data_IF_919758619896
#
_entry.id   IF_919758619896
#
_cell.length_a   1.000
_cell.length_b   1.000
_cell.length_c   1.000
_cell.angle_alpha   90.00
_cell.angle_beta   90.00
_cell.angle_gamma   90.00
#
_symmetry.space_group_name_H-M   'P 1'
#
loop_
_entity.id
_entity.type
_entity.pdbx_description
1 polymer ?
#
# COMPACT_ATOMS: atom_id res chain seq x y z
N UNK A 1 25.07 -19.57 -7.30
CA UNK A 1 24.68 -18.21 -8.88
C UNK A 1 24.47 -17.29 -7.83
N UNK A 2 25.21 -16.00 -7.89
CA UNK A 2 24.82 -14.58 -7.39
C UNK A 2 23.58 -14.67 -7.95
N UNK A 3 22.30 -14.22 -7.67
CA UNK A 3 21.13 -14.34 -6.96
C UNK A 3 21.32 -13.01 -8.32
N UNK A 4 21.48 -13.35 -9.70
CA UNK A 4 21.17 -11.96 -10.28
C UNK A 4 19.73 -11.32 -9.67
N UNK A 5 19.94 -9.66 -10.27
CA UNK A 5 18.55 -8.77 -9.61
C UNK A 5 17.77 -9.21 -10.30
N UNK A 6 17.33 -10.04 -11.40
CA UNK A 6 16.10 -9.93 -12.38
C UNK A 6 15.83 -11.64 -11.90
N UNK A 7 16.20 -12.42 -11.42
CA UNK A 7 15.85 -13.99 -10.87
C UNK A 7 15.52 -13.41 -9.03
N UNK A 8 15.83 -12.73 -8.48
CA UNK A 8 15.33 -12.33 -7.13
C UNK A 8 13.80 -11.03 -7.89
N UNK A 9 14.05 -10.75 -8.61
CA UNK A 9 12.50 -10.00 -9.26
C UNK A 9 11.56 -10.90 -9.49
N UNK A 10 12.08 -11.48 -10.22
CA UNK A 10 10.69 -12.79 -10.91
C UNK A 10 10.56 -13.39 -9.90
N UNK A 11 11.51 -14.30 -8.65
CA UNK A 11 10.84 -14.92 -7.52
C UNK A 11 9.98 -13.64 -6.74
N UNK A 12 9.99 -12.71 -6.84
CA UNK A 12 9.14 -11.92 -6.29
C UNK A 12 7.91 -11.81 -6.65
N UNK A 13 7.86 -11.59 -8.27
CA UNK A 13 6.57 -11.10 -9.07
C UNK A 13 6.21 -13.15 -9.05
N UNK A 14 6.29 -14.15 -9.12
CA UNK A 14 5.77 -15.22 -9.09
C UNK A 14 5.21 -15.50 -7.51
N UNK A 15 6.08 -15.25 -6.78
CA UNK A 15 4.63 -14.92 -4.79
C UNK A 15 3.63 -14.51 -4.97
N UNK A 16 3.62 -12.97 -6.35
CA UNK A 16 2.52 -12.07 -6.27
C UNK A 16 1.57 -12.86 -7.01
N UNK A 17 1.76 -13.15 -8.41
CA UNK A 17 0.95 -13.64 -9.25
C UNK A 17 0.80 -15.22 -9.43
N UNK A 18 1.53 -15.72 -8.77
CA UNK A 18 1.05 -17.52 -9.15
C UNK A 18 0.58 -17.95 -7.62
N UNK A 19 1.48 -17.50 -6.87
CA UNK A 19 1.11 -17.79 -5.49
C UNK A 19 -0.12 -16.83 -4.37
N UNK A 20 -0.35 -15.96 -5.21
CA UNK A 20 -1.30 -15.03 -4.49
C UNK A 20 -1.18 -14.39 -3.18
N UNK A 21 0.45 -14.48 -3.19
CA UNK A 21 0.70 -13.90 -1.73
C UNK A 21 0.88 -12.23 -1.97
N UNK A 22 1.05 -11.59 -0.94
CA UNK A 22 1.65 -9.89 -0.63
C UNK A 22 2.98 -9.94 -1.02
N UNK A 23 3.34 -8.99 -1.43
CA UNK A 23 4.49 -8.62 -2.02
C UNK A 23 5.25 -8.04 -0.58
N UNK A 24 4.48 -7.57 0.25
CA UNK A 24 5.17 -6.85 1.66
C UNK A 24 5.45 -7.79 2.50
N UNK A 25 5.28 -9.10 2.10
CA UNK A 25 5.49 -10.18 2.81
C UNK A 25 6.43 -11.35 2.34
N UNK A 26 7.15 -10.94 1.06
CA UNK A 26 8.12 -11.59 0.01
C UNK A 26 9.75 -10.91 1.06
N UNK A 27 10.07 -11.98 1.70
CA UNK A 27 11.46 -11.49 2.27
C UNK A 27 12.73 -11.51 1.02
N UNK A 28 12.93 -10.06 0.69
CA UNK A 28 14.22 -10.13 0.24
C UNK A 28 15.06 -10.12 0.97
N UNK A 29 16.50 -10.26 0.32
CA UNK A 29 17.55 -9.92 1.15
C UNK A 29 17.95 -8.67 1.39
N UNK A 30 18.72 -8.74 2.50
CA UNK A 30 19.33 -7.74 3.27
C UNK A 30 19.96 -6.25 2.22
N UNK A 31 20.46 -6.64 1.54
CA UNK A 31 21.45 -6.07 0.06
C UNK A 31 20.79 -6.14 -0.84
N UNK A 32 19.91 -6.08 -0.91
CA UNK A 32 18.82 -5.96 -2.45
C UNK A 32 19.07 -5.13 -2.86
N UNK A 33 19.30 -4.91 -3.68
CA UNK A 33 19.57 -3.65 -4.84
C UNK A 33 18.29 -2.87 -5.25
N UNK A 34 18.24 -1.60 -5.63
CA UNK A 34 17.09 -0.77 -5.85
C UNK A 34 16.25 -0.99 -6.83
N UNK A 35 17.03 -1.78 -8.10
CA UNK A 35 16.67 -2.50 -9.39
C UNK A 35 15.73 -3.30 -9.54
N UNK A 36 15.96 -4.22 -8.29
CA UNK A 36 15.27 -5.61 -8.23
C UNK A 36 13.76 -5.28 -7.46
N UNK A 37 13.86 -4.16 -6.39
CA UNK A 37 12.54 -3.68 -6.45
C UNK A 37 11.63 -2.97 -7.57
N UNK A 38 12.62 -2.27 -7.78
CA UNK A 38 11.77 -1.16 -9.38
C UNK A 38 11.54 -2.46 -10.18
N UNK A 39 11.75 -3.37 -10.89
CA UNK A 39 11.67 -4.56 -11.33
C UNK A 39 10.25 -5.33 -10.82
N UNK A 40 10.58 -5.41 -9.69
CA UNK A 40 9.29 -6.35 -9.08
C UNK A 40 7.91 -5.87 -9.10
N UNK A 41 8.42 -4.49 -8.35
CA UNK A 41 7.02 -3.16 -8.29
C UNK A 41 6.42 -3.13 -9.90
N UNK A 42 7.43 -2.56 -10.65
CA UNK A 42 7.15 -2.33 -11.74
C UNK A 42 6.27 -3.39 -13.26
N UNK A 43 6.69 -4.14 -12.75
CA UNK A 43 6.16 -5.70 -13.55
C UNK A 43 4.21 -5.56 -12.55
N UNK A 44 4.47 -5.62 -11.30
CA UNK A 44 3.08 -5.90 -10.62
C UNK A 44 2.31 -4.97 -11.03
N UNK A 45 3.18 -3.52 -11.11
CA UNK A 45 1.98 -2.38 -11.67
C UNK A 45 1.54 -2.28 -12.89
N UNK A 46 2.45 -2.61 -13.48
CA UNK A 46 1.71 -3.08 -15.21
C UNK A 46 1.14 -4.27 -15.52
N UNK A 47 1.19 -5.09 -14.35
CA UNK A 47 0.81 -6.40 -14.88
C UNK A 47 -0.32 -6.16 -15.76
N UNK A 48 -1.54 -6.01 -15.49
CA UNK A 48 -2.70 -6.75 -16.62
C UNK A 48 -1.99 -5.67 -17.93
N UNK A 49 -1.71 -4.91 -18.37
CA UNK A 49 -1.35 -4.41 -19.21
C UNK A 49 -0.17 -5.36 -19.94
N UNK A 50 1.26 -5.96 -19.10
CA UNK A 50 1.84 -6.88 -19.55
C UNK A 50 1.56 -8.14 -19.70
N UNK A 51 0.02 -8.76 -19.20
CA UNK A 51 -0.33 -9.60 -18.95
C UNK A 51 -1.10 -10.28 -20.65
N UNK A 52 -1.63 -8.95 -21.03
CA UNK A 52 -2.56 -8.65 -22.32
C UNK A 52 -2.14 -8.99 -23.22
N UNK A 53 -0.62 -7.63 -23.78
CA UNK A 53 0.48 -8.19 -24.18
C UNK A 53 0.91 -9.11 -24.42
N UNK A 54 1.38 -9.89 -23.31
CA UNK A 54 2.42 -11.04 -23.70
C UNK A 54 0.85 -12.39 -24.05
N UNK A 55 -0.09 -12.34 -23.03
CA UNK A 55 -0.76 -13.80 -23.92
C UNK A 55 -1.42 -13.61 -24.95
N UNK A 56 -1.49 -12.12 -25.86
CA UNK A 56 -2.59 -11.93 -26.93
C UNK A 56 -0.65 -12.51 -28.19
N UNK A 57 0.58 -12.53 -27.51
CA UNK A 57 1.31 -12.54 -28.77
C UNK A 57 1.50 -14.79 -28.78
N UNK A 58 1.28 -15.10 -27.48
CA UNK A 58 1.33 -16.46 -27.34
C UNK A 58 0.31 -17.33 -28.08
N UNK A 59 0.85 -18.40 -29.47
CA UNK A 59 -0.07 -18.84 -30.34
C UNK A 59 -1.13 -20.01 -29.12
N UNK A 60 -0.41 -20.50 -28.16
CA UNK A 60 -0.94 -21.62 -27.42
C UNK A 60 -0.42 -21.66 -25.80
N UNK A 61 -2.12 -21.61 -24.79
CA UNK A 61 -1.37 -21.01 -23.65
C UNK A 61 -0.65 -22.22 -22.90
N UNK A 62 0.25 -21.47 -22.30
CA UNK A 62 0.99 -22.57 -21.16
C UNK A 62 0.97 -23.20 -20.54
N UNK A 63 1.34 -24.54 -19.78
CA UNK A 63 0.19 -25.13 -18.88
C UNK A 63 1.01 -24.89 -17.64
N UNK A 64 0.06 -25.41 -16.38
CA UNK A 64 0.48 -24.34 -15.31
C UNK A 64 1.81 -24.55 -14.50
N UNK A 65 2.35 -25.75 -15.12
CA UNK A 65 4.11 -25.78 -14.72
C UNK A 65 4.95 -25.17 -15.37
N UNK A 66 4.49 -24.36 -16.31
CA UNK A 66 5.55 -23.61 -16.70
C UNK A 66 5.12 -21.97 -16.87
N UNK A 67 4.31 -21.18 -15.74
CA UNK A 67 3.45 -20.42 -15.21
C UNK A 67 4.81 -19.06 -15.10
N UNK A 68 5.46 -19.45 -14.21
CA UNK A 68 7.17 -18.85 -14.21
C UNK A 68 7.50 -18.24 -15.30
N UNK A 69 7.29 -19.40 -16.84
CA UNK A 69 7.80 -18.42 -17.81
C UNK A 69 6.84 -17.23 -18.39
N UNK A 70 5.91 -17.52 -17.90
CA UNK A 70 4.84 -16.35 -18.21
C UNK A 70 5.42 -14.74 -17.43
N UNK A 71 5.54 -15.43 -16.19
CA UNK A 71 6.29 -14.36 -15.29
C UNK A 71 7.95 -13.47 -15.84
N UNK A 72 8.40 -14.57 -16.20
CA UNK A 72 9.74 -13.96 -16.78
C UNK A 72 9.39 -13.05 -17.97
N UNK A 73 8.66 -13.49 -19.01
CA UNK A 73 7.79 -12.65 -19.92
C UNK A 73 7.58 -11.49 -19.71
N UNK A 74 6.45 -11.44 -18.69
CA UNK A 74 5.89 -9.92 -18.22
C UNK A 74 7.28 -9.32 -17.32
N UNK A 75 8.35 -9.32 -16.82
CA UNK A 75 9.23 -9.35 -16.35
C UNK A 75 10.27 -8.41 -17.69
N UNK A 76 10.71 -9.06 -18.76
CA UNK A 76 11.13 -9.08 -19.51
C UNK A 76 10.30 -7.92 -20.75
N UNK A 77 8.82 -7.96 -20.64
CA UNK A 77 8.22 -6.99 -21.25
C UNK A 77 8.33 -5.51 -20.27
N UNK A 78 7.81 -5.53 -18.97
CA UNK A 78 8.21 -4.51 -18.54
C UNK A 78 9.42 -3.51 -18.75
N UNK A 79 11.15 -4.65 -18.58
CA UNK A 79 11.75 -3.45 -19.30
C UNK A 79 12.03 -2.92 -20.43
N UNK A 80 11.32 -3.55 -21.42
CA UNK A 80 11.27 -2.76 -22.98
C UNK A 80 10.43 -1.90 -22.54
N UNK A 81 8.81 -2.20 -22.13
CA UNK A 81 7.84 -0.67 -22.52
C UNK A 81 8.35 0.44 -21.55
N UNK A 82 8.60 0.22 -20.00
CA UNK A 82 8.28 0.72 -18.73
C UNK A 82 9.71 1.41 -17.81
N UNK A 83 10.90 0.21 -18.22
CA UNK A 83 12.18 0.45 -17.93
C UNK A 83 13.24 1.49 -18.49
N UNK A 84 13.79 2.30 -17.86
CA UNK A 84 15.10 3.07 -18.24
C UNK A 84 15.79 2.14 -18.95
N UNK A 85 16.20 0.75 -18.71
CA UNK A 85 17.14 -0.24 -19.10
C UNK A 85 17.25 -0.54 -20.56
N UNK A 86 18.30 -0.42 -20.86
CA UNK A 86 19.22 -0.53 -22.24
C UNK A 86 18.13 -1.64 -22.73
N UNK A 87 17.30 -1.79 -24.14
CA UNK A 87 16.61 -3.18 -24.45
C UNK A 87 17.63 -4.26 -24.50
N UNK A 88 18.83 -4.11 -25.20
CA UNK A 88 19.35 -4.88 -26.11
C UNK A 88 20.01 -5.98 -24.64
N UNK A 89 20.43 -5.40 -23.39
CA UNK A 89 20.93 -5.95 -22.40
C UNK A 89 19.93 -6.37 -21.71
N UNK A 90 18.32 -5.88 -21.72
CA UNK A 90 17.33 -6.53 -20.86
C UNK A 90 16.46 -7.63 -21.30
N UNK A 91 16.73 -8.08 -22.99
CA UNK A 91 16.38 -8.86 -23.28
C UNK A 91 17.55 -10.12 -23.28
N UNK A 92 18.61 -10.34 -23.13
CA UNK A 92 19.84 -11.16 -23.48
C UNK A 92 19.52 -11.16 -21.93
N UNK A 93 19.77 -10.42 -21.24
CA UNK A 93 19.73 -11.07 -19.57
C UNK A 93 18.40 -11.71 -18.94
N UNK A 94 17.08 -11.24 -19.24
CA UNK A 94 15.81 -11.91 -18.85
C UNK A 94 15.96 -13.59 -19.70
N UNK A 95 16.49 -13.43 -20.74
CA UNK A 95 16.54 -14.95 -21.89
C UNK A 95 17.04 -15.72 -20.77
N UNK A 96 18.39 -15.76 -20.87
CA UNK A 96 19.09 -15.99 -19.73
C UNK A 96 18.78 -17.07 -18.46
N UNK A 97 17.73 -16.66 -17.75
CA UNK A 97 17.15 -17.32 -15.97
C UNK A 97 16.39 -18.08 -16.80
N UNK A 98 16.04 -18.16 -18.10
CA UNK A 98 15.30 -19.79 -18.90
C UNK A 98 16.39 -20.74 -18.58
N UNK A 99 17.24 -20.89 -18.39
CA UNK A 99 18.34 -21.81 -17.71
C UNK A 99 18.72 -22.24 -16.57
N UNK A 100 18.34 -21.19 -15.29
CA UNK A 100 18.33 -21.17 -14.10
C UNK A 100 17.04 -21.52 -13.67
N UNK A 101 15.96 -21.74 -14.45
CA UNK A 101 14.66 -22.34 -14.06
C UNK A 101 14.53 -23.75 -14.66
N UNK A 102 15.65 -24.21 -15.48
CA UNK A 102 15.65 -25.71 -15.24
C UNK A 102 14.87 -25.97 -17.08
N UNK A 103 14.52 -24.92 -17.75
CA UNK A 103 13.59 -24.81 -18.96
C UNK A 103 14.36 -24.14 -20.37
N UNK A 104 15.43 -24.84 -20.42
CA UNK A 104 16.38 -24.25 -21.74
C UNK A 104 15.13 -24.09 -23.03
N UNK A 105 14.12 -24.90 -23.31
CA UNK A 105 13.36 -25.08 -24.56
C UNK A 105 12.65 -23.34 -24.40
N UNK A 106 12.38 -22.85 -23.23
CA UNK A 106 11.84 -21.51 -23.20
C UNK A 106 12.59 -20.19 -23.63
N UNK A 107 13.90 -20.24 -24.14
CA UNK A 107 14.68 -19.69 -24.16
C UNK A 107 14.21 -18.73 -25.87
N UNK A 108 14.08 -19.61 -26.56
CA UNK A 108 13.82 -19.18 -27.62
C UNK A 108 12.34 -18.53 -27.99
N UNK A 109 10.95 -19.16 -27.03
CA UNK A 109 10.14 -18.08 -26.87
C UNK A 109 9.66 -17.06 -26.11
N UNK A 110 11.11 -16.61 -24.93
CA UNK A 110 11.12 -15.87 -24.28
C UNK A 110 11.38 -14.42 -25.02
N UNK A 111 12.60 -14.64 -25.97
CA UNK A 111 13.63 -14.20 -26.68
C UNK A 111 12.70 -13.84 -27.91
N UNK A 112 11.60 -14.51 -29.10
CA UNK A 112 10.65 -14.20 -29.72
C UNK A 112 9.45 -13.47 -29.59
N UNK A 113 9.06 -13.82 -28.27
CA UNK A 113 7.77 -12.52 -27.31
C UNK A 113 8.46 -11.25 -27.50
N UNK A 114 9.60 -11.58 -26.43
CA UNK A 114 10.44 -9.79 -26.32
C UNK A 114 10.75 -9.20 -27.06
N UNK A 115 11.29 -9.73 -28.45
CA UNK A 115 12.05 -9.13 -29.53
C UNK A 115 10.42 -8.68 -30.50
N UNK A 116 9.33 -9.59 -30.38
CA UNK A 116 8.28 -8.52 -31.21
C UNK A 116 7.57 -7.71 -30.17
N UNK A 117 7.87 -7.71 -29.01
CA UNK A 117 7.03 -6.26 -28.12
C UNK A 117 8.45 -5.35 -28.65
N UNK A 118 9.80 -5.42 -28.61
CA UNK A 118 10.61 -4.45 -29.06
C UNK A 118 10.17 -4.01 -30.17
N UNK A 119 9.91 -4.58 -31.39
CA UNK A 119 9.25 -4.06 -32.81
C UNK A 119 8.08 -3.14 -32.27
N UNK A 120 7.10 -3.75 -31.83
CA UNK A 120 6.06 -3.15 -31.36
C UNK A 120 5.83 -1.78 -30.96
N UNK A 121 7.12 -2.09 -30.04
CA UNK A 121 7.04 -1.02 -28.83
C UNK A 121 5.71 -0.05 -29.32
N UNK A 122 6.48 1.12 -30.20
CA UNK A 122 5.58 2.59 -30.43
C UNK A 122 4.21 2.50 -30.72
N UNK A 123 3.99 0.89 -31.38
CA UNK A 123 2.43 0.91 -31.33
C UNK A 123 1.85 0.44 -30.34
N UNK A 124 2.16 -0.34 -29.65
CA UNK A 124 1.90 -0.42 -27.85
C UNK A 124 1.32 0.34 -27.25
N UNK A 125 2.58 1.38 -27.01
CA UNK A 125 2.30 2.85 -26.30
C UNK A 125 1.66 3.63 -26.46
N UNK A 126 1.28 3.83 -27.73
CA UNK A 126 0.11 4.69 -28.45
C UNK A 126 -1.15 4.19 -27.89
N UNK A 127 -1.14 2.53 -27.57
CA UNK A 127 -2.51 2.50 -27.45
C UNK A 127 -2.87 2.14 -25.74
N UNK A 128 -3.99 3.19 -25.39
CA UNK A 128 -4.42 3.63 -24.18
C UNK A 128 -4.46 1.92 -23.54
N UNK A 129 -3.66 2.03 -22.50
CA UNK A 129 -4.41 1.04 -21.31
C UNK A 129 -3.86 1.04 -20.16
N UNK A 130 -4.82 1.33 -18.92
CA UNK A 130 -5.05 1.53 -17.63
C UNK A 130 -4.46 0.52 -16.67
N UNK A 131 -3.96 -0.52 -17.04
CA UNK A 131 -3.27 -1.59 -16.32
C UNK A 131 -4.40 -1.66 -14.72
N UNK A 132 -5.57 -2.06 -14.76
CA UNK A 132 -6.49 -2.13 -13.92
C UNK A 132 -7.29 -3.19 -13.68
N UNK A 133 -7.98 -4.60 -13.42
CA UNK A 133 -8.56 -5.11 -13.99
C UNK A 133 -10.05 -4.53 -14.08
N UNK A 134 -10.38 -5.30 -15.34
CA UNK A 134 -11.93 -4.80 -16.23
C UNK A 134 -13.16 -4.80 -14.88
N UNK A 135 -13.13 -5.14 -13.35
CA UNK A 135 -14.15 -4.35 -12.63
C UNK A 135 -14.03 -3.72 -11.65
N UNK A 136 -12.66 -3.56 -11.64
CA UNK A 136 -12.25 -1.59 -11.04
C UNK A 136 -12.00 -0.81 -11.91
N UNK A 137 -11.91 -0.88 -13.19
CA UNK A 137 -11.98 0.22 -14.57
C UNK A 137 -13.45 0.64 -14.50
N UNK A 138 -14.45 -0.28 -14.86
CA UNK A 138 -16.04 -0.03 -14.33
C UNK A 138 -16.43 0.60 -13.28
N UNK A 139 -16.15 0.19 -12.13
CA UNK A 139 -15.76 1.11 -10.46
C UNK A 139 -15.31 2.40 -10.98
N UNK A 140 -14.52 2.80 -11.08
CA UNK A 140 -13.64 3.61 -11.01
C UNK A 140 -14.64 4.80 -11.83
N UNK A 141 -14.78 4.09 -13.49
CA UNK A 141 -15.04 4.89 -14.63
C UNK A 141 -17.21 5.35 -13.91
N UNK A 142 -17.24 4.65 -13.16
CA UNK A 142 -19.20 4.95 -12.90
C UNK A 142 -18.84 5.39 -11.38
N UNK A 143 -17.82 5.96 -10.54
CA UNK A 143 -17.59 6.79 -9.45
C UNK A 143 -17.18 8.23 -9.88
N UNK A 144 -16.46 8.01 -10.82
CA UNK A 144 -15.55 9.37 -10.89
C UNK A 144 -15.96 9.94 -12.65
N UNK A 145 -17.22 9.59 -13.55
CA UNK A 145 -16.65 9.58 -15.01
C UNK A 145 -16.28 11.25 -15.55
N UNK A 146 -15.76 12.00 -14.71
CA UNK A 146 -14.75 13.08 -14.93
C UNK A 146 -13.48 12.82 -14.63
N UNK A 147 -13.05 12.20 -14.35
CA UNK A 147 -11.74 12.16 -13.38
C UNK A 147 -11.20 11.13 -13.83
N UNK A 148 -11.53 9.65 -13.91
CA UNK A 148 -11.34 8.53 -14.40
C UNK A 148 -9.76 8.58 -14.52
N UNK A 149 -10.15 9.22 -15.64
CA UNK A 149 -8.72 8.95 -16.67
C UNK A 149 -7.11 9.39 -15.74
N UNK A 150 -7.45 10.79 -15.19
CA UNK A 150 -6.54 11.28 -14.04
C UNK A 150 -6.01 10.27 -13.11
N UNK A 151 -7.14 9.69 -12.95
CA UNK A 151 -7.23 8.35 -11.18
C UNK A 151 -6.23 7.17 -12.15
N UNK A 152 -6.56 6.53 -13.19
CA UNK A 152 -5.67 5.94 -13.92
C UNK A 152 -4.46 5.99 -14.02
N UNK A 153 -3.72 6.95 -14.92
CA UNK A 153 -2.59 7.58 -14.41
C UNK A 153 -1.97 7.83 -13.64
N UNK A 154 -2.76 8.56 -12.52
CA UNK A 154 -1.73 8.55 -10.94
C UNK A 154 -1.69 7.51 -10.70
N UNK A 155 -2.13 6.43 -10.68
CA UNK A 155 -2.37 4.56 -9.97
C UNK A 155 -1.19 4.21 -10.55
N UNK A 156 -0.73 4.52 -11.82
CA UNK A 156 0.33 3.86 -12.64
C UNK A 156 1.54 4.98 -12.17
N UNK A 157 1.37 6.12 -11.78
CA UNK A 157 2.96 6.66 -11.36
C UNK A 157 3.39 5.45 -10.13
N UNK A 158 4.95 6.05 -10.00
CA UNK A 158 5.55 5.70 -8.78
C UNK A 158 4.82 6.29 -7.43
N UNK A 159 4.33 5.80 -6.65
CA UNK A 159 4.05 6.32 -5.09
C UNK A 159 5.27 7.23 -4.70
N UNK A 160 5.36 8.32 -4.21
CA UNK A 160 6.04 9.51 -3.71
C UNK A 160 6.44 9.16 -2.35
N UNK A 161 7.41 9.58 -1.35
CA UNK A 161 7.29 9.58 -0.30
C UNK A 161 6.78 10.62 0.34
N UNK A 162 5.93 10.36 1.10
CA UNK A 162 5.32 11.60 2.04
C UNK A 162 5.90 11.20 3.54
N UNK A 163 6.31 12.03 4.33
CA UNK A 163 6.68 12.41 5.83
C UNK A 163 5.73 12.80 6.68
N UNK A 164 5.31 12.68 7.52
CA UNK A 164 4.69 13.24 9.03
C UNK A 164 6.16 13.85 9.86
N UNK A 165 6.43 14.81 9.81
CA UNK A 165 7.07 15.58 11.07
C UNK A 165 6.36 15.67 11.83
N UNK A 166 7.14 15.72 13.15
CA UNK A 166 6.89 15.14 14.28
C UNK A 166 7.27 17.37 14.85
N UNK A 167 6.08 17.96 15.48
CA UNK A 167 6.35 19.22 15.94
C UNK A 167 7.89 19.53 16.83
N UNK A 168 8.44 18.41 17.30
CA UNK A 168 9.18 19.41 18.12
C UNK A 168 10.48 18.77 17.71
N UNK A 169 10.61 18.34 16.41
CA UNK A 169 12.15 18.54 15.71
C UNK A 169 11.85 18.87 14.79
N UNK A 170 12.69 20.47 14.57
CA UNK A 170 12.95 20.79 13.12
C UNK A 170 14.17 20.41 12.23
N UNK A 171 13.34 19.29 11.70
CA UNK A 171 14.29 19.10 10.18
C UNK A 171 13.87 19.03 9.01
N UNK A 172 12.89 19.83 9.14
CA UNK A 172 12.44 20.68 7.70
C UNK A 172 13.36 20.83 6.95
N UNK A 173 14.21 21.82 7.31
CA UNK A 173 15.44 22.95 7.06
C UNK A 173 16.71 22.09 6.25
N UNK A 174 16.34 20.58 5.94
CA UNK A 174 17.73 19.36 5.88
C UNK A 174 16.60 18.38 4.94
N UNK A 175 15.32 18.86 4.37
CA UNK A 175 14.75 18.28 3.36
C UNK A 175 14.66 18.37 2.12
N UNK A 176 14.82 18.09 1.17
CA UNK A 176 14.29 18.25 -0.19
C UNK A 176 13.12 18.11 -0.14
N UNK A 177 12.07 18.34 0.07
CA UNK A 177 10.82 18.51 0.21
C UNK A 177 10.00 19.39 -0.49
N UNK A 178 8.50 18.94 -0.65
CA UNK A 178 7.53 20.15 -0.78
C UNK A 178 6.57 19.96 0.35
N UNK A 179 6.10 21.38 0.68
CA UNK A 179 4.60 21.06 1.65
C UNK A 179 3.78 20.77 1.06
N UNK A 180 2.74 20.02 1.65
CA UNK A 180 1.23 19.87 1.08
C UNK A 180 0.40 20.91 2.23
N UNK A 181 -0.33 21.75 1.25
CA UNK A 181 -0.83 23.06 2.09
C UNK A 181 -2.06 22.29 3.31
N UNK A 182 -3.02 21.07 2.76
CA UNK A 182 -3.81 20.72 3.60
C UNK A 182 -3.31 19.53 4.66
N UNK A 183 -2.05 19.45 4.68
CA UNK A 183 -2.11 18.48 5.47
C UNK A 183 -0.38 18.95 5.97
N UNK A 184 -0.46 20.05 7.21
CA UNK A 184 0.61 20.85 7.42
C UNK A 184 1.72 20.05 7.81
N UNK A 185 2.10 18.98 8.74
CA UNK A 185 2.85 18.25 9.31
C UNK A 185 3.82 17.53 7.60
N UNK A 186 2.60 16.88 6.93
CA UNK A 186 3.65 16.52 5.43
C UNK A 186 4.61 17.00 4.54
N UNK A 187 5.21 16.59 4.53
CA UNK A 187 6.82 16.80 3.29
C UNK A 187 6.49 15.67 2.40
N UNK A 188 6.40 16.39 0.91
CA UNK A 188 6.73 15.54 0.03
C UNK A 188 7.60 15.30 -0.80
N UNK A 189 8.50 14.31 0.01
CA UNK A 189 10.27 14.13 -0.99
C UNK A 189 9.91 14.53 -2.43
N UNK A 190 11.15 15.20 -2.96
CA UNK A 190 11.46 15.24 -4.15
C UNK A 190 11.94 14.34 -4.61
N UNK A 191 12.34 13.23 -4.03
CA UNK A 191 13.23 12.13 -4.33
C UNK A 191 13.23 11.23 -2.69
N UNK A 192 12.52 9.80 -3.41
CA UNK A 192 12.45 9.37 -2.05
C UNK A 192 14.35 8.50 -1.23
N UNK A 193 14.02 8.71 -0.26
CA UNK A 193 15.80 8.22 0.61
C UNK A 193 15.29 7.44 1.46
N UNK A 194 16.92 6.67 2.06
CA UNK A 194 16.64 5.45 3.09
C UNK A 194 16.25 6.22 4.45
N UNK A 195 15.18 5.87 4.96
CA UNK A 195 14.55 6.00 6.21
C UNK A 195 15.75 6.22 7.43
N UNK A 196 16.54 5.54 7.41
CA UNK A 196 17.76 5.72 8.15
C UNK A 196 18.78 7.04 7.86
N UNK A 197 18.66 7.29 6.66
CA UNK A 197 19.00 8.69 6.32
C UNK A 197 18.52 9.84 7.28
N UNK A 198 17.38 9.99 7.59
CA UNK A 198 16.65 10.93 8.03
C UNK A 198 17.10 11.44 9.33
N UNK A 199 17.56 12.65 9.62
CA UNK A 199 17.62 13.45 10.77
C UNK A 199 17.21 12.68 12.11
N UNK A 200 17.40 11.87 12.87
CA UNK A 200 16.60 11.61 14.09
C UNK A 200 15.68 10.97 14.10
N UNK A 201 15.36 10.15 12.75
CA UNK A 201 14.52 9.71 12.58
C UNK A 201 14.13 8.36 13.82
N UNK A 202 15.70 7.58 14.04
CA UNK A 202 15.51 6.85 15.41
C UNK A 202 14.70 7.56 16.48
N UNK A 203 14.71 8.76 16.76
CA UNK A 203 14.36 9.67 17.78
C UNK A 203 12.80 10.10 17.51
N UNK A 204 12.28 9.52 16.32
CA UNK A 204 10.42 9.76 16.02
C UNK A 204 10.62 11.14 15.50
N UNK A 205 11.59 11.51 14.55
CA UNK A 205 11.85 13.03 14.41
C UNK A 205 10.58 13.15 13.01
N UNK A 206 10.87 11.95 12.47
CA UNK A 206 9.23 12.02 11.27
C UNK A 206 9.09 10.45 10.81
N UNK A 207 7.91 10.21 10.53
CA UNK A 207 7.25 9.05 10.16
C UNK A 207 6.76 8.95 8.88
N UNK A 208 7.62 7.99 8.17
CA UNK A 208 6.82 7.82 6.57
C UNK A 208 5.41 7.02 6.86
N UNK A 209 4.89 8.23 6.15
CA UNK A 209 3.28 8.57 6.14
C UNK A 209 2.42 9.54 4.91
N UNK A 210 1.46 8.78 4.23
CA UNK A 210 0.81 9.23 3.07
C UNK A 210 -0.16 10.59 3.81
N UNK A 211 0.35 12.02 3.03
CA UNK A 211 -0.52 12.98 3.49
C UNK A 211 -1.82 12.77 4.14
N UNK A 212 -2.78 12.06 3.17
CA UNK A 212 -4.13 11.77 3.10
C UNK A 212 -4.16 10.82 4.78
N UNK A 213 -3.45 10.14 5.01
CA UNK A 213 -2.97 9.19 6.21
C UNK A 213 -3.46 10.35 7.29
N UNK A 214 -2.34 11.37 7.07
CA UNK A 214 -2.25 12.37 8.07
C UNK A 214 -3.22 13.13 8.74
N UNK A 215 -4.60 13.44 7.41
CA UNK A 215 -5.72 14.51 7.73
C UNK A 215 -6.21 13.70 8.76
N UNK A 216 -6.30 12.33 8.97
CA UNK A 216 -7.68 11.57 9.81
C UNK A 216 -7.24 11.86 11.49
N UNK A 217 -6.22 12.10 11.92
CA UNK A 217 -5.93 12.61 13.25
C UNK A 217 -6.26 13.61 13.96
N UNK A 218 -5.87 14.83 12.81
CA UNK A 218 -6.73 16.32 13.26
C UNK A 218 -8.36 16.30 13.20
N UNK A 219 -9.06 15.52 12.34
CA UNK A 219 -10.43 15.48 11.77
C UNK A 219 -11.23 15.07 13.13
N UNK A 220 -10.46 14.00 13.78
CA UNK A 220 -10.81 13.30 14.79
C UNK A 220 -10.81 13.89 16.37
N UNK A 221 -9.95 15.33 16.00
CA UNK A 221 -9.67 16.30 16.95
C UNK A 221 -9.54 15.77 18.76
N UNK A 222 -8.88 14.80 18.97
CA UNK A 222 -8.07 13.98 19.87
C UNK A 222 -7.98 15.16 21.40
N UNK A 223 -8.57 14.61 22.54
CA UNK A 223 -8.04 14.97 23.59
C UNK A 223 -7.37 14.89 25.12
N UNK A 224 -6.97 15.25 25.90
CA UNK A 224 -6.00 14.24 26.86
C UNK A 224 -6.65 14.01 27.57
N UNK A 225 -8.15 13.70 27.58
CA UNK A 225 -9.22 13.08 29.04
C UNK A 225 -9.49 12.13 27.99
N UNK A 226 -9.36 11.96 26.84
CA UNK A 226 -9.86 10.39 26.20
C UNK A 226 -9.81 9.20 26.05
N UNK A 227 -10.46 8.32 25.97
CA UNK A 227 -9.93 6.89 25.84
C UNK A 227 -10.32 6.95 24.13
N UNK A 228 -9.39 6.17 23.75
CA UNK A 228 -9.22 5.88 22.22
C UNK A 228 -9.01 4.83 21.53
N UNK A 229 -10.18 4.42 20.82
CA UNK A 229 -9.91 3.26 20.18
C UNK A 229 -9.23 3.03 18.78
N UNK A 230 -8.23 2.79 18.38
CA UNK A 230 -7.58 2.32 17.13
C UNK A 230 -7.52 0.82 16.74
N UNK A 231 -8.52 0.93 15.90
CA UNK A 231 -9.19 -1.01 15.36
C UNK A 231 -8.48 -1.94 14.28
N UNK A 232 -7.66 -0.87 13.86
CA UNK A 232 -6.08 -1.31 12.74
C UNK A 232 -5.20 -0.44 12.82
N UNK A 233 -5.08 -0.42 13.79
CA UNK A 233 -3.38 0.16 13.89
C UNK A 233 -2.04 0.09 13.23
N UNK A 234 -1.88 -1.20 13.23
CA UNK A 234 -1.04 -1.55 12.16
C UNK A 234 -0.77 -0.76 10.82
N UNK A 235 0.56 -0.13 10.35
CA UNK A 235 1.91 -0.62 11.16
C UNK A 235 1.83 0.83 12.41
N UNK A 236 0.75 1.79 12.86
CA UNK A 236 0.91 2.53 13.86
C UNK A 236 1.27 3.82 13.86
N UNK A 237 1.51 4.22 12.37
CA UNK A 237 1.31 6.10 12.32
C UNK A 237 -0.13 6.88 12.42
N UNK A 238 -1.37 6.31 12.62
CA UNK A 238 -2.23 6.78 13.15
C UNK A 238 -2.00 7.32 14.39
N UNK A 239 -1.77 5.58 14.96
CA UNK A 239 -1.60 5.79 16.43
C UNK A 239 -0.39 6.86 16.85
N UNK A 240 0.76 7.14 16.53
CA UNK A 240 1.80 7.85 17.07
C UNK A 240 0.99 9.23 16.92
N UNK A 241 0.42 9.76 15.54
CA UNK A 241 -0.38 11.03 15.08
C UNK A 241 -1.72 11.22 16.47
N UNK A 242 -2.11 10.26 16.87
CA UNK A 242 -2.89 10.54 17.99
C UNK A 242 -2.73 11.09 19.28
N UNK A 243 -1.64 10.24 19.45
CA UNK A 243 -0.67 10.64 20.70
C UNK A 243 0.16 11.56 20.49
N UNK A 244 0.63 12.08 19.63
CA UNK A 244 1.08 13.35 19.05
C UNK A 244 0.27 14.27 19.57
N UNK A 245 -0.70 15.00 19.29
CA UNK A 245 -2.38 15.38 19.47
C UNK A 245 -3.09 15.48 20.71
N UNK A 246 -2.73 13.79 21.43
CA UNK A 246 -3.70 13.97 22.87
C UNK A 246 -2.60 13.20 23.86
N UNK A 247 -1.16 13.45 24.16
CA UNK A 247 -0.34 12.90 24.82
C UNK A 247 -0.47 12.28 25.72
N UNK A 248 -1.39 12.57 26.40
CA UNK A 248 -2.34 12.02 27.83
C UNK A 248 -3.16 11.25 27.95
N UNK A 249 -3.69 11.50 26.37
CA UNK A 249 -5.05 10.19 26.13
C UNK A 249 -4.67 8.86 26.46
N UNK A 250 -6.07 7.85 26.32
CA UNK A 250 -5.64 6.66 26.99
C UNK A 250 -5.82 6.08 25.24
N UNK A 251 -4.96 5.24 24.49
CA UNK A 251 -5.37 4.50 23.17
C UNK A 251 -5.13 2.98 23.58
N UNK A 252 -6.03 2.51 22.73
CA UNK A 252 -6.17 1.19 22.89
C UNK A 252 -6.30 1.06 21.22
N UNK A 253 -5.18 0.51 20.73
CA UNK A 253 -4.14 -0.04 19.78
C UNK A 253 -4.59 -1.47 19.26
N UNK A 254 -5.77 -1.73 17.90
CA UNK A 254 -6.16 -3.30 17.90
C UNK A 254 -5.49 -3.36 16.46
N UNK A 255 -4.84 -4.58 16.07
CA UNK A 255 -4.51 -5.31 14.82
C UNK A 255 -5.08 -6.53 14.74
N UNK A 256 -5.38 -7.19 13.68
CA UNK A 256 -5.65 -8.32 13.15
C UNK A 256 -4.75 -9.32 13.08
N UNK A 257 -3.78 -9.01 12.63
CA UNK A 257 -2.18 -9.35 12.31
C UNK A 257 -0.94 -9.56 13.74
N UNK A 258 -1.39 -10.53 13.97
CA UNK A 258 -0.07 -10.43 15.15
C UNK A 258 1.38 -9.89 14.79
N UNK A 259 2.04 -10.65 13.82
CA UNK A 259 3.51 -9.76 12.98
C UNK A 259 3.12 -8.26 12.71
N UNK A 260 2.18 -8.07 12.21
CA UNK A 260 2.03 -6.12 12.12
C UNK A 260 1.66 -5.89 13.31
N UNK A 261 1.47 -5.97 14.50
CA UNK A 261 1.25 -5.61 15.72
C UNK A 261 2.90 -5.51 16.07
N UNK A 262 3.85 -6.14 15.84
CA UNK A 262 5.13 -6.24 16.00
C UNK A 262 5.75 -5.13 15.58
N UNK A 263 5.49 -4.56 14.37
CA UNK A 263 5.90 -3.03 14.19
C UNK A 263 5.36 -2.26 14.47
N UNK A 264 4.11 -2.29 15.31
CA UNK A 264 3.48 -1.39 16.19
C UNK A 264 4.60 -0.89 16.90
N UNK A 265 4.66 -1.86 17.69
CA UNK A 265 5.45 -2.07 19.12
C UNK A 265 6.73 -1.44 18.85
N UNK A 266 7.42 -1.53 18.28
CA UNK A 266 9.05 -0.96 17.26
C UNK A 266 9.05 0.46 17.27
N UNK A 267 7.62 0.84 16.79
CA UNK A 267 7.22 2.33 16.24
C UNK A 267 6.91 2.85 17.66
N UNK A 268 6.42 2.56 18.57
CA UNK A 268 5.63 2.82 19.50
C UNK A 268 7.00 3.00 20.77
N UNK A 269 8.25 2.03 20.35
CA UNK A 269 9.12 1.44 21.52
C UNK A 269 9.44 2.91 22.57
N UNK A 270 9.72 3.85 20.70
CA UNK A 270 10.43 5.11 20.92
C UNK A 270 9.73 6.08 21.68
N UNK A 271 8.13 5.77 22.28
CA UNK A 271 7.70 6.79 22.54
C UNK A 271 6.36 6.28 24.22
N UNK A 272 6.77 7.07 24.81
CA UNK A 272 5.79 7.06 26.31
C UNK A 272 4.83 6.87 25.88
N UNK A 273 4.36 5.37 25.68
CA UNK A 273 2.84 5.28 25.40
C UNK A 273 2.21 3.98 26.34
N UNK A 274 1.31 3.84 27.62
CA UNK A 274 0.66 2.82 27.64
C UNK A 274 0.12 2.50 26.91
N UNK A 275 -0.26 1.83 26.12
CA UNK A 275 -0.65 0.78 25.25
C UNK A 275 -1.39 -0.43 26.52
N UNK A 276 -2.65 -0.45 26.59
CA UNK A 276 -3.13 -1.17 27.81
C UNK A 276 -3.59 -2.75 27.28
N UNK A 277 -3.82 -3.15 25.89
CA UNK A 277 -4.22 -4.75 25.28
C UNK A 277 -4.12 -4.46 23.75
N UNK A 278 -3.53 -5.54 23.46
CA UNK A 278 -3.86 -6.35 22.03
C UNK A 278 -4.68 -7.05 22.27
N UNK A 279 -5.66 -7.86 21.15
CA UNK A 279 -6.75 -8.69 21.34
C UNK A 279 -6.42 -8.94 19.93
N UNK A 280 -6.50 -10.79 20.08
CA UNK A 280 -6.76 -11.72 18.92
C UNK A 280 -8.51 -11.62 18.52
N UNK A 281 -8.90 -11.57 17.33
CA UNK A 281 -9.75 -11.26 16.54
C UNK A 281 -11.15 -12.74 16.94
N UNK A 282 -10.40 -13.58 17.84
CA UNK A 282 -11.33 -14.37 18.79
C UNK A 282 -12.26 -14.13 20.14
N UNK A 283 -11.97 -12.24 19.82
CA UNK A 283 -12.48 -11.31 21.26
C UNK A 283 -13.69 -10.60 20.97
N UNK A 284 -14.48 -10.50 19.46
CA UNK A 284 -15.66 -9.73 19.53
C UNK A 284 -16.37 -9.68 20.93
N UNK A 285 -16.72 -10.43 21.10
CA UNK A 285 -17.47 -10.63 22.87
C UNK A 285 -16.97 -9.75 24.06
N UNK A 286 -15.76 -9.86 24.19
CA UNK A 286 -15.34 -9.07 25.02
C UNK A 286 -15.38 -7.32 24.88
N UNK A 287 -14.93 -6.86 23.49
CA UNK A 287 -14.83 -5.44 23.88
C UNK A 287 -16.00 -4.70 23.42
N UNK A 288 -17.66 -5.78 23.25
CA UNK A 288 -18.85 -5.42 22.91
C UNK A 288 -18.80 -4.43 24.23
N UNK A 289 -18.20 -5.00 25.88
CA UNK A 289 -18.18 -4.24 27.27
C UNK A 289 -17.60 -3.65 27.67
N UNK A 290 -16.52 -2.81 26.33
CA UNK A 290 -15.61 -1.84 26.49
C UNK A 290 -16.26 -0.29 25.88
N UNK A 291 -17.59 -0.71 25.01
CA UNK A 291 -17.81 0.42 24.24
C UNK A 291 -18.74 1.38 24.99
N UNK A 292 -18.95 0.91 26.25
CA UNK A 292 -19.50 2.10 27.13
C UNK A 292 -18.85 3.24 28.22
N UNK A 293 -17.27 2.83 27.89
CA UNK A 293 -15.95 3.58 28.11
C UNK A 293 -15.40 4.46 27.66
N UNK A 294 -15.47 3.95 26.07
CA UNK A 294 -14.77 4.65 24.77
C UNK A 294 -15.40 6.15 24.76
N UNK A 295 -14.44 7.26 24.39
CA UNK A 295 -15.01 8.84 24.07
C UNK A 295 -14.88 8.87 22.70
N UNK A 296 -13.97 8.16 22.18
CA UNK A 296 -13.48 8.50 20.75
C UNK A 296 -13.47 7.23 19.78
N UNK A 297 -13.97 6.87 18.37
CA UNK A 297 -13.66 5.18 18.01
C UNK A 297 -12.84 5.85 16.44
N UNK A 298 -11.94 5.33 16.46
CA UNK A 298 -11.05 5.46 14.92
C UNK A 298 -10.90 3.78 14.17
N UNK A 299 -11.88 3.82 13.19
CA UNK A 299 -12.29 2.13 12.55
C UNK A 299 -11.47 2.66 11.22
N UNK A 300 -10.38 2.23 11.10
CA UNK A 300 -9.84 2.06 9.18
C UNK A 300 -10.37 0.64 8.89
N UNK A 301 -11.23 0.52 7.64
CA UNK A 301 -11.40 -0.72 7.63
C UNK A 301 -10.02 -1.79 6.83
N UNK A 302 -9.74 -2.57 6.89
CA UNK A 302 -8.89 -3.67 6.65
C UNK A 302 -9.17 -3.52 4.63
N UNK A 303 -8.91 -2.65 4.04
CA UNK A 303 -9.24 -2.54 2.51
C UNK A 303 -7.72 -3.76 2.30
N UNK A 304 -8.67 -4.90 0.96
CA UNK A 304 -7.48 -5.38 0.69
C UNK A 304 -6.42 -4.79 0.01
N UNK A 305 -5.00 -5.26 0.03
CA UNK A 305 -3.83 -4.69 0.00
C UNK A 305 -3.42 -4.14 -1.62
N UNK A 306 -4.67 -3.37 -2.39
CA UNK A 306 -4.58 -2.90 -3.69
C UNK A 306 -4.16 -1.20 -3.08
N UNK A 307 -3.99 -1.27 -1.51
CA UNK A 307 -3.99 0.20 -0.97
C UNK A 307 -2.34 1.22 -1.14
N UNK A 308 -1.51 0.97 -1.53
CA UNK A 308 -1.13 1.36 -1.96
C UNK A 308 -0.74 2.22 -3.73
N UNK A 309 -2.03 1.62 -4.41
CA UNK A 309 -2.12 1.48 -5.86
C UNK A 309 -3.56 2.39 -6.07
N UNK A 310 -4.42 2.31 -5.30
CA UNK A 310 -5.98 2.90 -5.15
C UNK A 310 -6.09 2.97 -3.46
N UNK A 311 -5.70 4.65 -3.03
CA UNK A 311 -6.39 4.33 -1.64
C UNK A 311 -7.62 4.83 -1.47
N UNK A 312 -8.58 3.92 -2.41
CA UNK A 312 -9.66 4.96 -2.35
C UNK A 312 -10.92 4.23 -2.47
N UNK A 313 -11.07 2.76 -2.55
CA UNK A 313 -11.74 2.33 -2.82
C UNK A 313 -12.85 0.79 -2.66
N UNK A 314 -12.69 0.75 -1.25
CA UNK A 314 -13.41 -0.16 -0.39
C UNK A 314 -13.84 0.41 1.12
N UNK A 315 -15.57 0.67 0.34
CA UNK A 315 -16.86 0.22 1.61
C UNK A 315 -18.14 1.20 1.85
N UNK A 316 -18.49 0.87 0.36
CA UNK A 316 -19.91 1.46 -0.11
C UNK A 316 -20.64 0.15 0.23
N UNK A 317 -19.67 -1.24 0.44
CA UNK A 317 -20.33 -2.79 0.73
C UNK A 317 -20.13 -3.56 1.45
N UNK A 318 -19.93 -2.81 2.78
CA UNK A 318 -19.61 -3.40 4.19
C UNK A 318 -20.22 -2.35 5.13
N UNK A 319 -20.58 -1.44 4.81
CA UNK A 319 -21.31 -0.54 5.99
C UNK A 319 -22.83 -1.52 6.22
N UNK A 320 -22.15 -2.71 6.83
CA UNK A 320 -23.65 -3.37 7.41
C UNK A 320 -23.48 -3.25 8.61
N UNK A 321 -24.26 -2.43 8.89
CA UNK A 321 -25.18 -2.43 10.21
C UNK A 321 -25.16 -2.97 11.17
N UNK A 322 -25.18 -4.25 11.22
CA UNK A 322 -25.04 -5.82 11.83
C UNK A 322 -23.70 -6.08 12.01
N UNK A 323 -22.50 -5.31 11.42
CA UNK A 323 -21.06 -5.10 11.67
C UNK A 323 -20.83 -4.61 13.12
N UNK A 324 -21.49 -3.23 13.03
CA UNK A 324 -20.87 -1.95 13.75
C UNK A 324 -22.18 -2.17 15.02
N UNK A 325 -22.98 -2.79 14.88
CA UNK A 325 -24.02 -3.12 15.69
C UNK A 325 -23.44 -3.14 17.35
N UNK A 326 -22.45 -4.33 17.30
CA UNK A 326 -21.92 -4.81 18.52
C UNK A 326 -21.12 -3.90 19.42
N UNK A 327 -20.86 -2.60 18.43
CA UNK A 327 -19.40 -1.74 18.80
C UNK A 327 -19.86 -0.53 19.00
N UNK A 328 -21.53 -0.28 19.09
CA UNK A 328 -22.44 1.15 19.04
C UNK A 328 -22.73 0.84 20.52
N UNK A 329 -21.89 1.57 21.85
CA UNK A 329 -23.01 1.34 22.85
C UNK A 329 -23.94 2.69 22.86
N UNK A 330 -25.36 1.98 23.71
CA UNK A 330 -26.55 2.31 23.91
C UNK A 330 -25.79 3.62 25.03
N UNK A 331 -26.53 4.44 24.81
CA UNK A 331 -26.65 6.00 25.06
C UNK A 331 -25.42 7.32 25.17
N UNK A 332 -24.63 7.11 24.41
CA UNK A 332 -23.87 8.85 24.48
C UNK A 332 -23.70 9.01 23.23
N UNK A 333 -23.36 10.62 22.92
CA UNK A 333 -22.77 10.59 20.98
C UNK A 333 -21.18 10.89 20.98
N UNK A 334 -20.96 9.99 19.88
CA UNK A 334 -19.78 10.07 19.90
C UNK A 334 -19.23 10.37 18.24
N UNK A 335 -17.78 10.52 18.13
CA UNK A 335 -17.27 11.07 16.87
C UNK A 335 -16.70 9.97 16.53
N UNK A 336 -17.27 9.09 15.60
CA UNK A 336 -16.77 8.19 14.69
C UNK A 336 -15.92 8.70 13.09
N UNK A 337 -15.02 8.64 12.95
CA UNK A 337 -14.11 9.04 11.94
C UNK A 337 -13.76 8.08 10.82
N UNK A 338 -14.25 7.84 9.89
CA UNK A 338 -14.29 6.88 8.39
C UNK A 338 -13.44 7.41 7.67
N UNK A 339 -12.69 7.02 7.57
CA UNK A 339 -10.97 8.25 6.55
C UNK A 339 -11.70 6.76 5.62
N UNK A 340 -12.22 7.53 4.85
CA UNK A 340 -11.91 7.27 3.46
C UNK A 340 -10.48 7.90 2.73
N UNK A 341 -10.38 7.64 1.76
CA UNK A 341 -8.63 8.64 1.27
C UNK A 341 -9.13 8.87 -0.07
N UNK A 342 -10.56 9.61 0.04
CA UNK A 342 -10.75 10.54 -0.83
C UNK A 342 -11.50 12.20 -0.07
N UNK A 343 -11.46 12.90 -0.68
CA UNK A 343 -11.77 14.49 0.33
C UNK A 343 -13.22 14.55 0.27
N UNK A 344 -14.26 13.25 1.14
CA UNK A 344 -14.60 13.15 1.79
C UNK A 344 -14.33 12.45 3.08
N UNK A 345 -14.37 13.19 4.42
CA UNK A 345 -14.56 12.45 5.76
C UNK A 345 -16.09 13.20 6.16
N UNK A 346 -16.09 11.72 6.48
CA UNK A 346 -18.18 11.97 7.09
C UNK A 346 -17.86 12.05 8.37
N UNK A 347 -18.11 12.82 8.95
CA UNK A 347 -18.44 13.08 9.93
C UNK A 347 -19.83 13.12 10.92
N UNK A 348 -19.37 11.40 11.66
CA UNK A 348 -21.08 11.18 11.66
C UNK A 348 -21.32 11.74 13.47
N UNK A 349 -22.07 12.81 13.56
CA UNK A 349 -22.39 12.75 14.88
C UNK A 349 -23.86 12.09 15.06
N UNK A 350 -23.94 11.06 16.17
CA UNK A 350 -25.56 11.32 16.27
C UNK A 350 -25.64 11.00 17.75
N UNK A 351 -26.40 11.67 18.13
CA UNK A 351 -27.41 12.15 19.03
C UNK A 351 -28.57 10.89 19.19
N UNK A 352 -28.57 9.71 19.99
CA UNK A 352 -30.02 9.38 20.56
C UNK A 352 -30.52 10.01 21.31
N UNK A 353 -32.13 10.43 20.99
CA UNK A 353 -32.93 10.97 21.45
C UNK A 353 -32.99 9.79 22.76
N UNK A 354 -33.38 10.16 24.07
CA UNK A 354 -33.52 9.06 25.03
C UNK A 354 -35.11 8.22 24.70
N UNK A 355 -34.88 7.35 24.62
CA UNK A 355 -36.30 6.27 24.41
C UNK A 355 -37.10 6.47 25.72
#
# INVERSE_FOLDING_TARGET
MESSTRVLALKAIIWVVLEKKSLSAFAYPQDVSSLTKSLAFGTIRFYHQLNDIVSGLLKHSLEKEDLDIHCLMLLGAYQILHSNIAQHASIYETVDIADGLDKPWAKKLVNAILRQIQRDKDRILTQTHHSHPTWLLKKIKQTYPDNFEKIFIQNNTQAPMTLRLHPQHNIDTHLDATNIKVAPQARLLNQAVNVYHLQNFDKGSCFVQDASAQLAAPLLNPKNTDLILDACCAPGGKTTHLSELAPLSKIIALDSDANRLKRVQETLSGLVLKISRFFKEKHKHKIGGMGNILTKFYLMHPVQPLALFVVILISNYYANPKILAPWLPYKKTFSIIYGQCLNQVEHYSMSLAPS
#
